data_IF_189759928406
#
_entry.id   IF_189759928406
#
_cell.length_a   1.000
_cell.length_b   1.000
_cell.length_c   1.000
_cell.angle_alpha   90.00
_cell.angle_beta   90.00
_cell.angle_gamma   90.00
#
_symmetry.space_group_name_H-M   'P 1'
#
loop_
_entity.id
_entity.type
_entity.pdbx_description
1 polymer ?
#
# COMPACT_ATOMS: atom_id res chain seq x y z
N UNK A 1 -10.93 -1.35 4.40
CA UNK A 1 -11.37 -2.82 5.60
C UNK A 1 -9.93 -2.66 5.30
N UNK A 2 -9.41 -3.43 6.70
CA UNK A 2 -7.81 -4.19 7.24
C UNK A 2 -8.55 -5.73 7.66
N UNK A 3 -7.51 -6.46 7.23
CA UNK A 3 -7.82 -7.68 7.32
C UNK A 3 -6.36 -8.37 8.04
N UNK A 4 -6.28 -8.99 8.85
CA UNK A 4 -4.80 -10.01 9.40
C UNK A 4 -4.95 -11.46 9.47
N UNK A 5 -4.03 -12.28 9.01
CA UNK A 5 -3.95 -13.38 9.39
C UNK A 5 -3.22 -14.21 9.98
N UNK A 6 -2.94 -15.15 10.46
CA UNK A 6 -2.12 -16.01 10.42
C UNK A 6 -2.28 -17.21 10.28
N UNK A 7 -1.03 -17.94 9.33
CA UNK A 7 -1.16 -19.10 8.43
C UNK A 7 -0.60 -20.03 9.30
N UNK A 8 -0.69 -21.74 8.94
CA UNK A 8 -0.27 -22.47 9.47
C UNK A 8 1.30 -22.93 10.46
N UNK A 9 2.16 -22.33 9.38
CA UNK A 9 3.39 -22.09 9.44
C UNK A 9 3.87 -20.95 10.43
N UNK A 10 2.81 -20.06 10.87
CA UNK A 10 3.39 -19.15 11.91
C UNK A 10 3.80 -17.58 11.19
N UNK A 11 3.34 -17.56 9.89
CA UNK A 11 3.65 -16.24 8.93
C UNK A 11 2.01 -15.44 9.70
N UNK A 12 1.96 -14.16 10.02
CA UNK A 12 1.18 -13.11 10.22
C UNK A 12 1.40 -12.80 9.19
N UNK A 13 0.13 -12.53 8.40
CA UNK A 13 0.03 -11.65 6.88
C UNK A 13 -1.20 -10.62 7.32
N UNK A 14 -1.26 -9.21 6.62
CA UNK A 14 -2.16 -8.51 6.39
C UNK A 14 -2.55 -8.04 4.66
N UNK A 15 -3.65 -7.71 4.76
CA UNK A 15 -4.00 -7.17 3.78
C UNK A 15 -5.44 -6.23 3.74
N UNK A 16 -5.33 -5.28 2.69
CA UNK A 16 -6.56 -4.29 2.69
C UNK A 16 -7.37 -4.27 1.28
N UNK A 17 -8.44 -3.66 1.10
CA UNK A 17 -8.88 -3.10 -0.21
C UNK A 17 -8.63 -1.69 -0.59
N UNK A 18 -7.76 -1.11 -0.38
CA UNK A 18 -7.70 0.25 -0.69
C UNK A 18 -6.77 0.43 -1.96
N UNK A 19 -6.76 -0.51 -2.68
CA UNK A 19 -5.60 -0.35 -3.51
C UNK A 19 -4.20 -1.50 -3.40
N UNK A 20 -3.76 -2.01 -4.44
CA UNK A 20 -2.81 -3.00 -4.48
C UNK A 20 -1.58 -2.23 -3.73
N UNK A 21 -0.73 -2.83 -2.55
CA UNK A 21 0.08 -2.46 -1.71
C UNK A 21 -0.04 -0.54 -0.71
N UNK A 22 -1.20 -0.45 -0.88
CA UNK A 22 -1.14 0.89 -0.69
C UNK A 22 -1.47 0.73 0.57
N UNK A 23 -1.04 1.92 1.59
CA UNK A 23 -0.55 1.84 3.05
C UNK A 23 -0.43 3.51 3.10
N UNK A 24 -1.68 3.73 4.34
CA UNK A 24 -1.46 5.17 4.58
C UNK A 24 -1.00 5.55 5.18
N UNK A 25 -0.24 6.92 5.29
CA UNK A 25 0.40 7.52 5.52
C UNK A 25 0.76 7.48 7.11
N UNK A 26 -0.01 7.64 7.88
CA UNK A 26 0.71 6.93 9.25
C UNK A 26 0.21 5.65 10.01
N UNK A 27 0.47 4.90 8.93
CA UNK A 27 0.58 3.30 9.18
C UNK A 27 2.10 2.63 9.01
N UNK A 28 2.66 2.27 10.22
CA UNK A 28 3.30 1.26 10.25
C UNK A 28 3.94 -0.01 10.28
N UNK A 29 4.20 -0.92 9.64
CA UNK A 29 3.57 -2.35 9.83
C UNK A 29 5.14 -3.03 10.64
N UNK A 30 4.94 -3.72 11.56
CA UNK A 30 5.95 -4.46 12.29
C UNK A 30 6.47 -5.74 11.02
N UNK A 31 8.07 -5.42 11.97
CA UNK A 31 8.83 -6.37 11.10
C UNK A 31 8.33 -8.15 10.67
N UNK A 32 7.96 -8.68 12.01
CA UNK A 32 7.41 -10.28 11.80
C UNK A 32 5.72 -10.32 10.75
N UNK A 33 5.58 -9.17 10.38
CA UNK A 33 4.02 -8.72 9.67
C UNK A 33 4.38 -8.91 8.08
N UNK A 34 3.66 -9.70 6.79
CA UNK A 34 3.74 -9.30 5.70
C UNK A 34 2.46 -8.50 5.53
N UNK A 35 2.74 -8.00 4.01
CA UNK A 35 1.70 -7.39 2.90
C UNK A 35 1.20 -7.93 2.02
N UNK A 36 -0.04 -8.78 1.81
CA UNK A 36 -0.16 -10.05 0.92
C UNK A 36 0.11 -9.02 -0.22
N UNK A 37 -0.25 -7.81 -0.42
CA UNK A 37 -0.10 -7.26 -2.10
C UNK A 37 1.29 -6.62 -2.05
N UNK A 38 2.03 -6.43 -1.08
CA UNK A 38 3.16 -5.52 -1.20
C UNK A 38 4.03 -6.97 -1.73
N UNK A 39 3.78 -8.31 -1.88
CA UNK A 39 5.17 -9.66 -2.00
C UNK A 39 5.21 -9.54 -3.14
N UNK A 40 6.34 -9.18 -3.79
CA UNK A 40 6.81 -9.04 -5.18
C UNK A 40 7.51 -10.72 -5.47
N UNK A 41 7.71 -11.30 -4.64
CA UNK A 41 7.85 -12.83 -5.24
C UNK A 41 6.36 -13.48 -5.66
N UNK A 42 5.30 -12.67 -5.88
CA UNK A 42 3.89 -13.53 -6.16
C UNK A 42 3.83 -12.13 -7.55
N UNK A 43 3.59 -12.54 -8.85
CA UNK A 43 3.38 -11.49 -10.01
C UNK A 43 2.70 -10.16 -9.90
N UNK A 44 2.49 -9.17 -9.85
CA UNK A 44 1.51 -8.24 -9.74
C UNK A 44 0.23 -8.29 -10.46
N UNK A 45 -0.06 -9.14 -11.93
CA UNK A 45 -1.50 -9.68 -11.86
C UNK A 45 -2.19 -10.59 -11.69
N UNK A 46 -1.30 -11.55 -10.33
CA UNK A 46 -2.27 -12.50 -9.86
C UNK A 46 -2.45 -11.17 -8.58
N UNK A 47 -1.06 -10.64 -7.89
CA UNK A 47 -1.57 -9.51 -6.61
C UNK A 47 -3.20 -9.10 -6.93
N UNK A 48 -2.92 -8.02 -8.32
CA UNK A 48 -3.77 -7.18 -8.68
C UNK A 48 -5.14 -7.69 -8.92
N UNK A 49 -5.83 -9.51 -9.10
CA UNK A 49 -6.88 -10.10 -8.95
C UNK A 49 -7.50 -9.68 -7.82
N UNK A 50 -6.61 -9.45 -6.64
CA UNK A 50 -7.00 -9.44 -4.76
C UNK A 50 -7.09 -7.95 -4.52
N UNK A 51 -7.21 -6.57 -5.53
CA UNK A 51 -6.91 -5.55 -4.94
C UNK A 51 -8.16 -5.03 -3.74
N UNK A 52 -9.20 -5.87 -4.10
CA UNK A 52 -10.92 -4.93 -3.66
C UNK A 52 -10.99 -5.88 -2.96
N UNK A 53 -10.39 -6.75 -2.84
CA UNK A 53 -11.05 -8.37 -1.82
C UNK A 53 -9.84 -8.79 -0.83
N UNK A 54 -9.63 -8.33 0.32
CA UNK A 54 -8.71 -8.72 1.27
C UNK A 54 -8.92 -9.99 1.73
N UNK A 55 -9.60 -10.43 2.05
CA UNK A 55 -9.73 -12.30 2.14
C UNK A 55 -9.63 -12.90 1.33
N UNK A 56 -9.74 -12.72 -0.26
CA UNK A 56 -9.06 -13.10 -1.50
C UNK A 56 -7.62 -13.28 -1.62
N UNK A 57 -6.78 -11.88 -1.00
CA UNK A 57 -5.39 -11.59 -0.91
C UNK A 57 -4.85 -12.54 0.62
N UNK A 58 -5.63 -12.82 1.53
CA UNK A 58 -4.85 -13.56 2.57
C UNK A 58 -5.12 -15.26 1.67
N UNK A 59 -5.83 -15.50 1.09
CA UNK A 59 -6.23 -16.72 0.63
C UNK A 59 -4.77 -16.93 -0.53
N UNK A 60 -4.65 -15.80 -1.29
CA UNK A 60 -3.69 -16.11 -2.87
C UNK A 60 -2.58 -15.89 -2.12
N UNK A 61 -2.21 -15.32 -1.23
CA UNK A 61 -1.10 -14.75 -0.32
C UNK A 61 -0.36 -16.35 0.37
N UNK A 62 -0.82 -17.01 1.00
CA UNK A 62 -0.74 -18.56 1.52
C UNK A 62 -0.80 -19.67 0.54
N UNK A 63 -1.99 -19.56 -0.66
CA UNK A 63 -1.39 -20.53 -1.51
C UNK A 63 0.04 -20.40 -2.26
N UNK A 64 0.45 -19.38 -2.47
CA UNK A 64 1.82 -18.96 -3.90
C UNK A 64 2.81 -19.05 -2.34
N UNK A 65 2.49 -19.47 -1.24
CA UNK A 65 3.76 -19.65 -0.09
C UNK A 65 3.29 -20.77 0.32
N UNK A 66 2.85 -22.32 -0.11
CA UNK A 66 2.34 -23.23 -0.02
C UNK A 66 1.79 -23.58 1.39
N UNK A 67 1.60 -22.78 1.67
CA UNK A 67 0.47 -22.75 3.64
C UNK A 67 -1.05 -22.49 3.01
N UNK A 68 -1.99 -22.31 4.38
CA UNK A 68 -2.69 -22.01 4.72
C UNK A 68 -3.27 -21.67 5.56
N UNK A 69 -4.16 -20.52 5.62
CA UNK A 69 -4.52 -19.71 6.44
C UNK A 69 -5.23 -20.96 7.82
N UNK A 70 -4.91 -20.27 9.20
CA UNK A 70 -5.13 -20.94 10.47
C UNK A 70 -6.36 -19.93 11.34
N UNK A 71 -5.94 -18.99 11.27
CA UNK A 71 -7.04 -18.00 11.84
C UNK A 71 -7.11 -16.68 10.68
N UNK A 72 -8.31 -16.39 10.93
CA UNK A 72 -8.42 -14.56 10.35
C UNK A 72 -9.22 -13.96 11.71
N UNK A 73 -8.88 -12.27 11.56
CA UNK A 73 -8.66 -11.59 12.74
C UNK A 73 -9.31 -9.95 12.16
N UNK A 74 -10.42 -9.49 12.37
CA UNK A 74 -10.75 -8.62 11.97
C UNK A 74 -11.98 -8.16 12.69
N UNK A 75 -12.77 -6.75 12.48
CA UNK A 75 -14.03 -6.23 13.19
C UNK A 75 -15.03 -7.25 12.82
N UNK A 76 -16.60 -7.03 13.60
CA UNK A 76 -17.61 -7.70 13.37
C UNK A 76 -17.79 -7.76 11.74
N UNK A 77 -18.16 -5.86 11.58
CA UNK A 77 -18.32 -6.16 10.35
C UNK A 77 -17.79 -6.73 9.08
N UNK A 78 -16.48 -7.47 9.24
CA UNK A 78 -15.10 -6.94 8.15
C UNK A 78 -15.51 -8.91 8.06
N UNK A 79 -15.70 -9.49 8.90
CA UNK A 79 -15.97 -10.87 8.81
C UNK A 79 -17.23 -11.63 8.93
N UNK A 80 -18.44 -10.77 8.89
CA UNK A 80 -19.84 -10.92 8.82
C UNK A 80 -20.24 -11.23 7.37
N UNK A 81 -20.66 -12.36 7.12
CA UNK A 81 -21.44 -12.69 5.96
C UNK A 81 -20.02 -13.24 5.03
N UNK A 82 -19.03 -13.39 5.07
CA UNK A 82 -17.77 -14.20 4.51
C UNK A 82 -17.45 -15.86 5.25
N UNK A 83 -17.56 -17.09 4.50
CA UNK A 83 -16.45 -17.92 4.75
C UNK A 83 -15.41 -17.68 4.82
N UNK A 84 -14.06 -17.28 5.88
CA UNK A 84 -12.53 -17.59 5.97
C UNK A 84 -12.07 -18.70 5.39
N UNK A 85 -12.75 -19.91 5.26
CA UNK A 85 -12.36 -21.59 5.75
C UNK A 85 -11.40 -21.69 6.34
N UNK A 86 -11.65 -20.77 7.77
CA UNK A 86 -10.03 -21.16 8.41
C UNK A 86 -11.24 -20.43 9.97
N UNK A 87 -10.51 -20.80 11.48
CA UNK A 87 -11.11 -20.21 12.41
C UNK A 87 -10.97 -18.27 12.41
N UNK A 88 -11.95 -17.60 13.08
CA UNK A 88 -11.98 -16.16 12.79
C UNK A 88 -11.82 -15.88 14.32
N UNK A 89 -11.77 -14.91 14.54
CA UNK A 89 -11.29 -13.66 15.82
C UNK A 89 -12.15 -12.71 15.23
N UNK A 90 -12.90 -12.24 16.07
CA UNK A 90 -13.36 -10.86 16.04
C UNK A 90 -13.17 -10.15 16.94
N UNK A 91 -12.40 -9.07 16.93
CA UNK A 91 -11.43 -8.27 17.28
C UNK A 91 -12.63 -7.25 18.40
N UNK A 92 -12.45 -6.96 19.38
CA UNK A 92 -13.55 -6.54 20.41
C UNK A 92 -12.91 -4.88 20.30
N UNK A 93 -13.50 -4.01 20.83
CA UNK A 93 -12.89 -2.76 20.93
C UNK A 93 -11.44 -2.84 22.14
N UNK A 94 -11.56 -3.09 23.33
CA UNK A 94 -10.40 -3.58 24.41
C UNK A 94 -8.98 -3.90 23.49
N UNK A 95 -9.55 -4.72 22.92
CA UNK A 95 -8.14 -5.33 21.58
C UNK A 95 -7.36 -4.37 20.66
N UNK A 96 -8.07 -3.09 20.64
CA UNK A 96 -7.36 -1.93 19.84
C UNK A 96 -6.38 -1.26 20.46
N UNK A 97 -5.60 -0.36 20.06
CA UNK A 97 -4.96 0.55 20.74
C UNK A 97 -5.33 1.72 20.98
N UNK A 98 -5.25 2.01 22.04
CA UNK A 98 -5.70 3.71 22.17
C UNK A 98 -5.52 4.68 21.38
N UNK A 99 -4.46 4.59 21.01
CA UNK A 99 -3.77 5.45 19.92
C UNK A 99 -3.12 4.48 18.13
N UNK A 100 -3.58 5.07 17.42
CA UNK A 100 -3.38 4.06 16.14
C UNK A 100 -2.04 4.29 15.78
N UNK A 101 -1.00 4.49 16.90
CA UNK A 101 0.46 4.49 16.38
C UNK A 101 1.11 3.35 16.61
N UNK A 102 1.31 2.93 15.35
CA UNK A 102 2.21 1.78 15.16
C UNK A 102 4.08 2.10 14.95
N UNK A 103 4.49 1.03 15.70
CA UNK A 103 5.63 1.09 15.50
C UNK A 103 6.37 0.18 14.54
N UNK A 104 7.41 0.15 13.49
CA UNK A 104 7.47 -0.99 12.67
C UNK A 104 8.17 0.13 11.52
N UNK A 105 8.17 -0.86 10.06
CA UNK A 105 8.99 -0.19 8.92
C UNK A 105 7.78 0.38 8.37
N UNK A 106 7.96 1.81 7.62
CA UNK A 106 7.61 2.15 6.56
C UNK A 106 6.78 2.05 5.76
N UNK A 107 6.02 2.99 5.40
CA UNK A 107 5.08 2.00 3.63
C UNK A 107 6.35 1.65 2.54
N UNK A 108 7.41 2.83 2.50
CA UNK A 108 8.23 2.13 1.70
C UNK A 108 9.23 1.25 1.89
N UNK A 109 9.26 0.88 3.24
CA UNK A 109 10.15 -0.36 3.48
C UNK A 109 9.17 -1.77 3.39
N UNK A 110 8.15 -1.38 3.38
CA UNK A 110 7.41 -2.75 3.03
C UNK A 110 7.03 -3.06 1.56
N UNK A 111 6.94 -2.24 0.85
CA UNK A 111 7.09 -2.12 -0.76
C UNK A 111 8.01 -2.37 -1.41
N UNK A 112 9.08 -1.86 -0.86
CA UNK A 112 10.52 -1.87 -1.52
C UNK A 112 11.60 -1.63 -0.60
N UNK A 113 11.81 -2.81 0.25
CA UNK A 113 12.70 -2.98 1.35
C UNK A 113 14.39 -2.64 0.82
N UNK A 114 14.39 -2.91 -0.41
CA UNK A 114 16.23 -2.71 -0.86
C UNK A 114 16.61 -0.93 -1.17
N UNK A 115 14.96 -0.44 -1.75
CA UNK A 115 14.73 1.03 -2.07
C UNK A 115 15.38 1.95 -0.65
N UNK A 116 14.36 1.59 0.53
CA UNK A 116 14.45 2.03 1.72
C UNK A 116 15.84 1.64 2.34
N UNK A 117 16.71 1.27 1.76
CA UNK A 117 17.47 0.37 3.08
C UNK A 117 18.83 1.29 2.39
N UNK A 118 18.86 1.79 0.57
CA UNK A 118 19.68 2.16 -0.13
C UNK A 118 19.73 3.86 0.22
N UNK A 119 18.27 4.20 0.75
CA UNK A 119 18.33 6.04 0.83
C UNK A 119 18.58 6.09 2.13
N UNK A 120 18.53 4.80 3.09
CA UNK A 120 18.91 5.32 4.62
C UNK A 120 20.48 5.33 4.86
N UNK A 121 21.08 5.11 3.93
CA UNK A 121 22.68 4.65 3.74
C UNK A 121 23.25 6.15 2.94
N UNK A 122 22.31 6.79 2.50
CA UNK A 122 22.28 8.26 1.84
C UNK A 122 23.15 9.31 2.67
N UNK A 123 23.68 9.86 3.12
CA UNK A 123 24.10 11.16 4.00
C UNK A 123 22.75 12.52 3.62
N UNK A 124 22.52 13.56 4.35
CA UNK A 124 21.66 14.41 3.63
C UNK A 124 22.45 15.43 2.94
N UNK A 125 23.58 15.75 2.45
CA UNK A 125 24.32 16.37 1.55
C UNK A 125 24.65 15.43 0.35
N UNK A 126 24.30 14.40 0.23
CA UNK A 126 23.83 13.87 -0.57
C UNK A 126 22.37 13.75 -1.84
N UNK A 127 20.87 14.12 -0.92
CA UNK A 127 19.84 13.72 -1.30
C UNK A 127 19.69 14.42 -2.39
N UNK A 128 20.09 15.60 -2.59
CA UNK A 128 19.44 16.50 -3.80
C UNK A 128 19.84 15.99 -4.99
N UNK A 129 20.89 14.74 -5.05
CA UNK A 129 21.73 14.46 -6.33
C UNK A 129 20.57 13.46 -6.37
N UNK A 130 19.30 12.85 -5.83
CA UNK A 130 18.63 11.85 -6.13
C UNK A 130 17.34 12.41 -6.48
N UNK A 131 17.15 13.58 -6.96
CA UNK A 131 15.96 14.10 -7.37
C UNK A 131 15.63 14.45 -8.65
N UNK A 132 15.02 14.35 -9.65
CA UNK A 132 15.01 14.78 -10.91
C UNK A 132 15.54 16.08 -11.21
N UNK A 133 15.61 16.51 -12.45
CA UNK A 133 15.33 18.12 -12.98
C UNK A 133 14.38 19.02 -12.04
N UNK A 134 14.65 20.08 -11.76
CA UNK A 134 13.40 20.60 -10.90
C UNK A 134 12.69 21.06 -12.60
N UNK A 135 11.19 21.41 -12.09
CA UNK A 135 10.45 21.71 -13.21
C UNK A 135 10.82 23.22 -13.30
N UNK A 136 10.52 23.78 -14.71
CA UNK A 136 10.73 24.88 -15.36
C UNK A 136 9.32 26.06 -14.19
N UNK A 137 8.69 25.61 -14.01
CA UNK A 137 7.62 26.08 -13.02
C UNK A 137 7.27 25.77 -11.51
N UNK A 138 7.79 26.26 -10.99
CA UNK A 138 8.09 26.06 -9.71
C UNK A 138 6.74 26.29 -8.54
N UNK A 139 5.70 26.52 -9.10
CA UNK A 139 4.07 26.64 -8.42
C UNK A 139 3.56 24.84 -7.94
N UNK A 140 3.41 24.89 -6.80
CA UNK A 140 2.82 24.22 -6.11
C UNK A 140 1.59 23.49 -7.29
N UNK A 141 1.55 21.66 -7.14
CA UNK A 141 0.23 21.36 -8.20
C UNK A 141 -1.07 22.13 -6.80
N UNK A 142 -2.09 22.17 -7.88
CA UNK A 142 -3.29 22.32 -7.42
C UNK A 142 -3.60 21.38 -6.08
N UNK A 143 -4.40 21.21 -5.53
CA UNK A 143 -4.72 20.30 -4.00
C UNK A 143 -5.56 19.68 -4.84
N UNK A 144 -5.36 18.11 -5.50
CA UNK A 144 -6.90 17.52 -5.88
C UNK A 144 -6.75 16.35 -4.98
N UNK A 145 -5.82 15.75 -3.81
CA UNK A 145 -5.62 14.66 -3.43
C UNK A 145 -7.11 13.98 -2.56
N UNK A 146 -8.01 14.65 -2.25
CA UNK A 146 -9.15 14.28 -2.12
C UNK A 146 -10.03 14.03 -2.80
N UNK A 147 -10.30 14.66 -4.08
CA UNK A 147 -10.36 14.40 -5.26
C UNK A 147 -10.44 12.97 -5.85
N UNK A 148 -9.19 12.78 -5.93
CA UNK A 148 -8.48 11.81 -6.49
C UNK A 148 -8.49 10.09 -5.85
N UNK A 149 -8.03 10.66 -4.33
CA UNK A 149 -8.72 9.52 -3.27
C UNK A 149 -9.50 9.52 -3.41
N UNK A 150 -11.00 9.87 -3.71
CA UNK A 150 -12.44 9.50 -3.79
C UNK A 150 -12.58 8.64 -4.99
N UNK A 151 -11.99 9.09 -6.24
CA UNK A 151 -11.87 8.32 -7.47
C UNK A 151 -11.73 6.46 -7.55
N UNK A 152 -10.40 6.61 -6.75
CA UNK A 152 -9.71 5.23 -5.67
C UNK A 152 -10.87 4.37 -4.87
N UNK A 153 -11.37 4.93 -4.29
CA UNK A 153 -12.53 4.45 -3.53
C UNK A 153 -13.75 4.14 -4.06
N UNK A 154 -14.44 5.09 -4.93
CA UNK A 154 -15.59 4.80 -5.51
C UNK A 154 -15.70 3.61 -6.45
N UNK A 155 -14.95 2.62 -6.85
CA UNK A 155 -15.04 1.73 -7.48
C UNK A 155 -15.41 0.48 -5.97
N UNK A 156 -15.26 0.43 -5.16
CA UNK A 156 -15.68 0.01 -3.63
C UNK A 156 -17.19 0.21 -3.20
N UNK A 157 -17.66 1.10 -3.92
CA UNK A 157 -19.21 1.58 -3.14
C UNK A 157 -19.82 0.96 -3.78
N UNK A 158 -19.31 0.70 -5.29
CA UNK A 158 -20.96 -0.03 -6.74
C UNK A 158 -20.81 -1.65 -6.83
N UNK A 159 -21.61 -2.45 -7.50
CA UNK A 159 -21.56 -3.38 -7.34
C UNK A 159 -21.21 -3.36 -9.02
N UNK A 160 -19.97 -3.61 -9.69
CA UNK A 160 -19.13 -3.79 -10.83
C UNK A 160 -18.21 -4.54 -11.00
N UNK A 161 -18.49 -4.92 -12.02
CA UNK A 161 -17.62 -6.28 -12.37
C UNK A 161 -16.17 -5.57 -12.83
N UNK A 162 -16.05 -4.56 -13.42
CA UNK A 162 -14.65 -3.72 -13.65
C UNK A 162 -14.46 -3.12 -12.31
N UNK A 163 -14.55 -3.59 -11.14
CA UNK A 163 -14.03 -2.49 -10.10
C UNK A 163 -12.53 -2.96 -9.97
N UNK A 164 -11.89 -3.81 -10.14
CA UNK A 164 -10.76 -4.05 -9.72
C UNK A 164 -9.76 -2.81 -11.20
N UNK A 165 -10.21 -3.20 -12.25
CA UNK A 165 -9.41 -2.27 -13.51
C UNK A 165 -9.85 -1.04 -13.05
N UNK A 166 -10.72 -0.77 -12.44
CA UNK A 166 -11.20 1.35 -12.77
C UNK A 166 -10.56 1.59 -11.33
N UNK A 167 -10.43 0.45 -10.21
CA UNK A 167 -9.57 1.08 -8.78
C UNK A 167 -8.05 0.95 -9.16
N UNK A 168 -7.27 0.17 -9.55
CA UNK A 168 -6.04 0.29 -10.18
C UNK A 168 -6.12 1.35 -11.19
N UNK A 169 -6.54 1.87 -12.32
CA UNK A 169 -6.27 3.03 -13.08
C UNK A 169 -6.46 3.76 -12.37
N UNK A 170 -7.54 4.30 -11.30
CA UNK A 170 -7.53 5.56 -10.37
C UNK A 170 -6.55 5.46 -9.37
N UNK A 171 -6.18 4.82 -9.03
CA UNK A 171 -4.60 4.57 -8.05
C UNK A 171 -3.08 5.12 -8.70
N UNK A 172 -3.31 4.52 -10.02
CA UNK A 172 -2.30 5.01 -11.10
C UNK A 172 -1.98 6.65 -10.84
N UNK A 173 -3.23 6.97 -11.27
CA UNK A 173 -3.83 8.63 -11.41
C UNK A 173 -3.28 9.38 -9.96
N UNK A 174 -3.50 8.53 -8.80
CA UNK A 174 -3.56 8.91 -7.48
C UNK A 174 -1.95 9.02 -7.30
N UNK A 175 -1.53 7.77 -7.28
CA UNK A 175 -0.09 7.42 -7.36
C UNK A 175 1.21 8.86 -8.15
N UNK A 176 0.48 9.00 -9.36
CA UNK A 176 1.47 10.06 -10.04
C UNK A 176 1.05 11.40 -9.34
N UNK A 177 0.24 11.99 -9.07
CA UNK A 177 -0.30 13.54 -8.09
C UNK A 177 0.70 13.10 -6.97
N UNK A 178 0.69 12.59 -6.30
CA UNK A 178 1.15 12.29 -4.68
C UNK A 178 2.56 11.97 -5.11
N UNK A 179 3.53 11.27 -6.35
CA UNK A 179 4.33 11.56 -6.29
C UNK A 179 5.34 13.34 -7.06
N UNK A 180 4.28 13.75 -7.59
CA UNK A 180 4.73 15.25 -8.16
C UNK A 180 4.23 16.29 -6.59
N UNK A 181 3.44 15.74 -5.79
CA UNK A 181 3.42 16.52 -4.56
C UNK A 181 4.71 16.40 -4.14
N UNK A 182 5.16 15.07 -3.68
CA UNK A 182 6.34 14.66 -2.46
C UNK A 182 7.40 15.08 -3.95
N UNK A 183 7.71 15.74 -4.86
CA UNK A 183 9.37 16.20 -5.60
C UNK A 183 8.56 17.83 -5.49
N UNK A 184 7.52 18.49 -5.61
CA UNK A 184 7.51 19.72 -5.43
C UNK A 184 7.95 20.22 -3.94
N UNK A 185 7.58 19.00 -2.99
CA UNK A 185 7.83 19.27 -1.52
C UNK A 185 9.28 19.08 -1.06
N UNK A 186 10.20 17.99 -1.85
CA UNK A 186 11.20 18.16 -1.67
C UNK A 186 12.28 19.16 -2.63
N UNK A 187 11.81 19.73 -3.93
CA UNK A 187 12.41 20.82 -4.37
C UNK A 187 12.64 21.98 -3.01
N UNK A 188 11.43 22.20 -2.62
CA UNK A 188 11.31 23.59 -1.99
C UNK A 188 11.60 23.24 -0.36
N UNK A 189 12.37 22.01 0.23
CA UNK A 189 12.69 21.94 1.43
C UNK A 189 13.70 22.19 1.42
N UNK A 190 13.87 23.46 2.74
CA UNK A 190 14.75 23.93 3.39
C UNK A 190 15.37 23.27 4.73
N UNK A 191 14.73 22.45 5.14
CA UNK A 191 15.07 21.26 6.30
C UNK A 191 15.55 19.92 5.45
N UNK A 192 16.49 19.60 6.11
CA UNK A 192 17.21 18.06 5.75
C UNK A 192 16.32 16.82 5.50
N UNK A 193 15.82 16.98 7.15
CA UNK A 193 14.50 16.03 7.61
C UNK A 193 13.61 15.86 6.72
N UNK A 194 13.00 17.22 6.23
CA UNK A 194 11.75 17.58 5.36
C UNK A 194 11.99 16.71 4.01
N UNK A 195 13.24 17.10 3.46
CA UNK A 195 13.69 16.92 1.96
C UNK A 195 13.59 15.56 2.28
N UNK A 196 14.43 14.22 2.94
CA UNK A 196 14.92 12.99 3.30
C UNK A 196 13.07 12.28 3.02
N UNK A 197 12.51 12.63 3.37
CA UNK A 197 10.92 12.45 4.26
C UNK A 197 10.22 12.74 2.68
N UNK A 198 10.44 13.87 1.83
CA UNK A 198 9.87 14.19 0.37
C UNK A 198 10.18 13.29 -0.38
N UNK A 199 11.53 12.83 -0.24
CA UNK A 199 11.82 11.87 -1.10
C UNK A 199 11.61 10.56 -0.79
N UNK A 200 11.48 10.18 0.25
CA UNK A 200 10.68 8.95 0.97
C UNK A 200 9.23 8.40 0.38
N UNK A 201 8.77 9.92 0.60
CA UNK A 201 7.56 9.98 -0.06
C UNK A 201 7.44 9.47 -1.37
N UNK A 202 8.13 10.65 -2.18
CA UNK A 202 8.49 10.04 -4.15
C UNK A 202 8.67 8.85 -4.51
N UNK A 203 9.92 8.60 -3.39
CA UNK A 203 9.61 6.68 -4.22
C UNK A 203 9.06 5.81 -4.04
N UNK A 204 8.31 5.81 -2.77
CA UNK A 204 6.68 5.43 -2.05
C UNK A 204 5.48 5.57 -3.41
N UNK A 205 5.38 6.64 -3.35
CA UNK A 205 4.52 6.77 -4.69
C UNK A 205 4.31 6.29 -5.97
N UNK A 206 5.90 6.44 -6.64
CA UNK A 206 7.00 6.01 -7.76
C UNK A 206 6.56 4.39 -7.52
N UNK A 207 6.95 3.75 -6.73
CA UNK A 207 6.66 2.26 -6.90
C UNK A 207 5.61 1.82 -6.73
N UNK A 208 4.70 2.55 -5.67
CA UNK A 208 3.20 1.88 -5.96
C UNK A 208 2.28 2.08 -6.83
N UNK A 209 2.93 3.44 -7.85
CA UNK A 209 1.90 4.05 -9.87
C UNK A 209 2.69 2.67 -10.17
N UNK A 210 3.73 2.34 -10.50
CA UNK A 210 4.37 1.00 -11.42
C UNK A 210 3.96 -0.29 -10.85
N UNK A 211 3.96 -1.05 -9.84
CA UNK A 211 2.99 -1.78 -9.29
C UNK A 211 1.54 -1.98 -9.63
N UNK A 212 1.19 -1.29 -9.66
CA UNK A 212 -0.88 -0.97 -10.21
C UNK A 212 -0.40 -1.08 -11.80
N UNK A 213 0.55 -0.39 -12.52
CA UNK A 213 0.55 -0.63 -13.81
C UNK A 213 0.43 -1.92 -13.95
N UNK A 214 1.76 -2.11 -13.88
CA UNK A 214 2.25 -4.04 -13.89
C UNK A 214 0.92 -5.08 -13.82
N UNK A 215 0.02 -4.56 -12.89
CA UNK A 215 -1.13 -4.97 -12.08
C UNK A 215 -2.26 -5.18 -13.45
N UNK A 216 -2.37 -3.75 -14.45
CA UNK A 216 -3.23 -3.01 -15.18
C UNK A 216 -2.56 -4.18 -16.24
N UNK A 217 -1.42 -4.32 -17.02
CA UNK A 217 -0.62 -4.64 -18.35
C UNK A 217 -1.30 -5.45 -19.06
N UNK A 218 -1.81 -6.62 -18.24
CA UNK A 218 -2.46 -8.05 -18.96
C UNK A 218 -3.94 -8.25 -18.71
N UNK A 219 -4.87 -7.56 -19.21
CA UNK A 219 -6.09 -7.60 -19.29
C UNK A 219 -6.21 -7.66 -20.73
N UNK A 220 -6.32 -9.44 -21.31
CA UNK A 220 -6.41 -9.64 -22.85
C UNK A 220 -7.83 -9.65 -23.02
N UNK A 221 -8.13 -8.63 -23.57
CA UNK A 221 -9.85 -8.55 -24.52
C UNK A 221 -10.17 -9.67 -25.01
#
# INVERSE_FOLDING_TARGET
MWLTALTKDGSIVVANNYGLAYIPENVKLPEQVRFASADESISPQQRGTWATYPMLALHGWAQARDTTLRVVIGLEEQLKGFDSGAASIVLQPDDLPEDGSMQGRSRLAVIAPDVSERLAKIPDSGLLDLLPPAPVDPQPPEDRRVKLLMEVFRPLLIKDPARISKQLKAMIVYADYMYETALHRAYTASDPGVLRDSITEALYWQHLGVLNSDAVAEDPS
#
